data_IF_598822923842
#
_entry.id   IF_598822923842
#
_cell.length_a   1.000
_cell.length_b   1.000
_cell.length_c   1.000
_cell.angle_alpha   90.00
_cell.angle_beta   90.00
_cell.angle_gamma   90.00
#
_symmetry.space_group_name_H-M   'P 1'
#
loop_
_entity.id
_entity.type
_entity.pdbx_description
1 polymer ?
#
# COMPACT_ATOMS: atom_id res chain seq x y z
N UNK A 1 19.47 10.84 1.83
CA UNK A 1 18.55 9.47 2.74
C UNK A 1 17.54 10.33 3.47
N UNK A 2 17.98 10.50 4.51
CA UNK A 2 17.92 10.97 5.91
C UNK A 2 16.80 12.08 5.73
N UNK A 3 17.08 13.50 5.13
CA UNK A 3 16.01 14.16 4.48
C UNK A 3 14.97 13.58 4.33
N UNK A 4 14.97 13.07 3.19
CA UNK A 4 13.84 12.74 2.05
C UNK A 4 12.56 11.67 3.39
N UNK A 5 13.09 10.89 3.69
CA UNK A 5 12.21 10.07 5.08
C UNK A 5 11.77 11.20 6.03
N UNK A 6 11.81 12.36 6.51
CA UNK A 6 11.57 13.07 7.02
C UNK A 6 10.20 13.91 6.23
N UNK A 7 10.62 14.36 5.37
CA UNK A 7 9.73 15.87 4.24
C UNK A 7 8.49 14.68 3.85
N UNK A 8 8.77 13.64 3.37
CA UNK A 8 8.09 12.72 2.98
C UNK A 8 6.71 12.17 3.68
N UNK A 9 7.17 11.96 4.91
CA UNK A 9 6.36 11.19 5.59
C UNK A 9 5.38 12.64 6.37
N UNK A 10 5.54 13.51 5.77
CA UNK A 10 4.85 14.94 6.74
C UNK A 10 3.79 15.10 5.67
N UNK A 11 3.73 14.46 4.45
CA UNK A 11 3.25 15.57 3.19
C UNK A 11 2.07 14.71 3.34
N UNK A 12 0.85 15.02 3.08
CA UNK A 12 -0.43 14.09 2.92
C UNK A 12 -0.44 13.39 1.40
N UNK A 13 -0.90 12.43 0.83
CA UNK A 13 -0.53 11.88 -0.13
C UNK A 13 -1.30 12.58 -1.24
N UNK A 14 -2.63 13.44 -1.07
CA UNK A 14 -3.34 14.48 -1.98
C UNK A 14 -2.46 15.55 -2.16
N UNK A 15 -1.11 15.73 -1.23
CA UNK A 15 -0.56 17.05 -1.75
C UNK A 15 0.31 16.89 -2.87
N UNK A 16 0.80 15.22 -2.69
CA UNK A 16 2.04 14.92 -3.83
C UNK A 16 1.00 14.37 -4.98
N UNK A 17 -0.49 13.85 -4.98
CA UNK A 17 -0.80 13.65 -6.37
C UNK A 17 -1.58 15.52 -6.95
N UNK A 18 -1.73 16.16 -6.28
CA UNK A 18 -1.87 17.80 -6.98
C UNK A 18 -0.83 18.33 -7.39
N UNK A 19 0.47 17.55 -6.82
CA UNK A 19 1.97 18.22 -7.28
C UNK A 19 2.45 17.98 -8.29
N UNK A 20 1.73 16.40 -8.10
CA UNK A 20 2.54 15.08 -9.37
C UNK A 20 1.65 15.80 -10.00
N UNK A 21 0.40 15.91 -10.09
CA UNK A 21 -0.61 16.12 -11.86
C UNK A 21 0.03 17.40 -12.43
N UNK A 22 0.12 18.55 -11.26
CA UNK A 22 1.02 20.12 -11.57
C UNK A 22 2.33 19.78 -12.55
N UNK A 23 3.21 18.85 -12.12
CA UNK A 23 4.42 18.26 -12.59
C UNK A 23 4.58 17.91 -13.91
N UNK A 24 3.90 16.73 -13.78
CA UNK A 24 3.73 15.82 -14.79
C UNK A 24 2.54 15.93 -16.08
N UNK A 25 1.22 16.13 -15.70
CA UNK A 25 0.68 16.65 -16.48
C UNK A 25 1.10 17.98 -17.03
N UNK A 26 0.79 19.09 -16.21
CA UNK A 26 0.54 19.79 -16.83
C UNK A 26 2.01 21.01 -17.42
N UNK A 27 2.82 20.73 -16.53
CA UNK A 27 4.47 20.88 -17.17
C UNK A 27 5.18 20.36 -18.34
N UNK A 28 5.14 18.86 -18.03
CA UNK A 28 5.67 18.21 -18.78
C UNK A 28 5.46 17.40 -20.03
N UNK A 29 3.78 16.91 -19.60
CA UNK A 29 2.82 16.68 -20.65
C UNK A 29 3.04 15.12 -21.01
N UNK A 30 4.31 14.43 -19.87
CA UNK A 30 4.79 13.20 -20.15
C UNK A 30 3.03 12.12 -20.02
N UNK A 31 2.56 12.47 -19.20
CA UNK A 31 1.30 11.63 -18.71
C UNK A 31 -0.27 12.31 -19.22
N UNK A 32 -1.07 11.28 -19.70
CA UNK A 32 -2.29 11.53 -19.95
C UNK A 32 -3.15 12.32 -18.88
N UNK A 33 -4.36 13.12 -19.71
CA UNK A 33 -5.12 14.37 -18.48
C UNK A 33 -5.74 13.34 -17.33
N UNK A 34 -5.86 13.96 -16.25
CA UNK A 34 -6.66 12.96 -14.98
C UNK A 34 -8.10 12.57 -15.38
N UNK A 35 -8.35 12.51 -16.54
CA UNK A 35 -10.06 12.73 -16.99
C UNK A 35 -10.79 11.59 -17.10
N UNK A 36 -10.31 10.18 -16.71
CA UNK A 36 -10.87 9.04 -15.43
C UNK A 36 -9.68 7.66 -16.46
N UNK A 37 -10.60 6.72 -16.34
CA UNK A 37 -9.68 5.63 -16.83
C UNK A 37 -9.01 5.33 -17.57
N UNK A 38 -9.83 6.08 -18.69
CA UNK A 38 -9.47 5.96 -20.49
C UNK A 38 -9.34 7.18 -21.05
N UNK A 39 -8.19 7.29 -22.20
CA UNK A 39 -8.22 8.29 -22.87
C UNK A 39 -9.63 9.32 -23.53
N UNK A 40 -9.71 10.65 -23.10
CA UNK A 40 -10.82 11.37 -23.78
C UNK A 40 -10.96 10.73 -24.94
N UNK A 41 -12.31 10.32 -25.43
CA UNK A 41 -12.54 9.77 -26.78
C UNK A 41 -12.64 7.91 -27.31
N UNK A 42 -11.91 7.30 -26.34
CA UNK A 42 -12.50 6.01 -26.38
C UNK A 42 -13.58 5.23 -25.36
N UNK A 43 -13.96 4.29 -25.97
CA UNK A 43 -15.63 4.17 -25.02
C UNK A 43 -14.70 2.88 -24.15
N UNK A 44 -15.47 2.97 -23.11
CA UNK A 44 -15.42 2.08 -22.43
C UNK A 44 -15.18 0.61 -22.94
N UNK A 45 -14.88 -0.85 -22.47
CA UNK A 45 -15.61 -2.17 -23.16
C UNK A 45 -16.59 -2.07 -21.98
N UNK A 46 -17.94 -2.92 -22.79
CA UNK A 46 -18.95 -3.00 -22.21
C UNK A 46 -18.84 -4.49 -21.07
N UNK A 47 -19.30 -4.16 -20.02
CA UNK A 47 -19.04 -5.05 -18.96
C UNK A 47 -19.50 -6.37 -18.74
N UNK A 48 -18.15 -7.56 -18.92
CA UNK A 48 -18.81 -8.42 -18.75
C UNK A 48 -18.22 -8.81 -17.08
N UNK A 49 -17.12 -8.60 -16.51
CA UNK A 49 -16.57 -9.27 -15.29
C UNK A 49 -16.75 -7.87 -14.18
N UNK A 50 -17.54 -6.43 -14.76
CA UNK A 50 -17.63 -5.41 -13.91
C UNK A 50 -15.87 -4.84 -13.09
N UNK A 51 -15.03 -5.23 -14.07
CA UNK A 51 -13.76 -4.92 -13.88
C UNK A 51 -12.74 -4.70 -15.05
N UNK A 52 -12.87 -3.10 -15.55
CA UNK A 52 -12.92 -2.70 -16.41
C UNK A 52 -11.37 -3.14 -17.14
N UNK A 53 -10.27 -3.24 -16.58
CA UNK A 53 -8.78 -3.81 -16.89
C UNK A 53 -9.27 -5.48 -17.11
N UNK A 54 -10.01 -6.20 -16.77
CA UNK A 54 -10.28 -7.89 -16.96
C UNK A 54 -10.88 -7.73 -17.99
N UNK A 55 -11.68 -6.88 -18.22
CA UNK A 55 -12.59 -6.83 -19.82
C UNK A 55 -12.09 -6.24 -20.62
N UNK A 56 -11.30 -5.32 -20.54
CA UNK A 56 -10.63 -4.81 -21.97
C UNK A 56 -9.39 -6.14 -22.25
N UNK A 57 -8.83 -6.59 -21.00
CA UNK A 57 -7.81 -7.84 -21.13
C UNK A 57 -8.04 -9.05 -21.85
N UNK A 58 -9.33 -9.41 -21.73
CA UNK A 58 -10.53 -10.71 -21.87
C UNK A 58 -10.89 -10.35 -23.25
N UNK A 59 -10.80 -9.08 -24.09
CA UNK A 59 -11.29 -8.94 -24.74
C UNK A 59 -10.27 -8.25 -26.19
N UNK A 60 -8.87 -8.90 -25.66
CA UNK A 60 -7.73 -8.32 -26.71
C UNK A 60 -7.90 -6.84 -26.55
N UNK A 61 -8.29 -6.10 -26.34
CA UNK A 61 -8.00 -4.53 -26.85
C UNK A 61 -6.77 -4.18 -26.31
N UNK A 62 -5.60 -3.99 -27.42
CA UNK A 62 -4.43 -3.62 -26.65
C UNK A 62 -4.28 -2.12 -26.68
N UNK A 63 -5.20 -1.21 -27.36
CA UNK A 63 -5.22 0.35 -27.26
C UNK A 63 -5.63 0.68 -25.85
N UNK A 64 -6.83 0.42 -25.55
CA UNK A 64 -7.63 0.08 -24.13
C UNK A 64 -6.94 -0.27 -22.97
N UNK A 65 -6.04 -1.33 -22.96
CA UNK A 65 -4.91 -1.55 -21.92
C UNK A 65 -3.91 -0.73 -21.89
N UNK A 66 -3.39 -0.60 -23.15
CA UNK A 66 -2.24 0.55 -22.64
C UNK A 66 -2.60 1.88 -22.41
N UNK A 67 -3.46 2.13 -22.81
CA UNK A 67 -4.20 3.37 -21.97
C UNK A 67 -4.61 3.43 -20.66
N UNK A 68 -5.60 2.42 -19.98
CA UNK A 68 -5.72 2.37 -18.91
C UNK A 68 -4.24 2.02 -17.96
N UNK A 69 -3.11 1.35 -18.47
CA UNK A 69 -1.64 1.61 -17.04
C UNK A 69 -1.24 2.77 -17.65
N UNK A 70 -1.30 3.63 -18.61
CA UNK A 70 -0.73 5.02 -18.43
C UNK A 70 -1.39 5.86 -18.04
N UNK A 71 -2.78 5.59 -17.45
CA UNK A 71 -3.42 6.53 -16.48
C UNK A 71 -3.46 6.25 -15.25
N UNK A 72 -2.71 5.03 -15.31
CA UNK A 72 -2.36 3.88 -13.60
C UNK A 72 -1.05 5.07 -13.12
N UNK A 73 -0.22 5.18 -13.98
CA UNK A 73 0.83 5.10 -13.75
C UNK A 73 1.18 6.18 -12.78
N UNK A 74 0.93 7.65 -12.83
CA UNK A 74 1.09 8.58 -11.76
C UNK A 74 0.09 8.29 -10.74
N UNK A 75 -1.18 7.65 -10.15
CA UNK A 75 -1.49 7.64 -9.31
C UNK A 75 -0.57 6.58 -8.15
N UNK A 76 0.01 5.45 -9.07
CA UNK A 76 1.06 4.83 -8.53
C UNK A 76 2.30 5.20 -8.09
N UNK A 77 2.62 5.90 -8.74
CA UNK A 77 3.69 7.17 -8.21
C UNK A 77 3.79 7.24 -7.31
N UNK A 78 2.96 8.17 -7.20
CA UNK A 78 2.08 9.26 -5.84
C UNK A 78 2.11 8.21 -4.62
N UNK A 79 1.30 6.42 -5.08
CA UNK A 79 1.52 6.47 -4.02
C UNK A 79 2.89 5.60 -3.38
N UNK A 80 3.60 5.18 -4.07
CA UNK A 80 4.96 4.73 -4.17
C UNK A 80 6.30 5.81 -3.42
N UNK A 81 5.77 7.20 -3.64
CA UNK A 81 6.54 8.32 -3.02
C UNK A 81 5.95 8.23 -1.51
N UNK A 82 4.68 8.12 -1.81
CA UNK A 82 4.10 9.07 -0.50
C UNK A 82 4.12 7.02 0.70
N UNK A 83 4.62 6.64 0.50
CA UNK A 83 4.55 5.61 1.53
C UNK A 83 5.98 4.50 1.38
N UNK A 84 6.36 4.68 0.40
CA UNK A 84 7.79 4.14 0.92
C UNK A 84 8.80 4.76 1.66
N UNK A 85 8.89 5.85 1.68
CA UNK A 85 9.93 6.69 2.66
C UNK A 85 9.46 6.29 4.22
N UNK A 86 8.46 5.98 4.70
CA UNK A 86 7.85 5.38 6.05
C UNK A 86 8.16 4.07 6.16
N UNK A 87 7.92 3.19 5.30
CA UNK A 87 8.22 1.53 5.42
C UNK A 87 9.85 1.46 5.28
N UNK A 88 10.89 2.83 4.49
CA UNK A 88 12.20 2.50 4.37
C UNK A 88 12.94 2.71 5.60
N UNK A 89 11.90 4.04 6.27
CA UNK A 89 12.83 4.42 7.60
C UNK A 89 12.41 3.13 8.59
N UNK A 90 11.41 2.85 9.12
CA UNK A 90 11.29 1.81 9.80
C UNK A 90 11.79 0.80 9.73
N UNK A 91 12.29 -0.23 8.41
CA UNK A 91 12.96 -1.16 8.14
C UNK A 91 14.58 -0.68 8.58
N UNK A 92 14.85 0.29 8.08
CA UNK A 92 16.22 1.29 8.33
C UNK A 92 16.49 1.55 10.33
N UNK A 93 15.76 1.67 10.55
CA UNK A 93 15.67 1.99 11.97
C UNK A 93 15.65 0.97 12.87
N UNK A 94 14.60 -0.38 12.38
CA UNK A 94 14.74 -1.44 12.77
C UNK A 94 15.92 -2.64 12.57
N UNK A 95 16.55 -2.40 11.36
CA UNK A 95 17.80 -3.21 10.89
C UNK A 95 19.20 -2.44 11.84
N UNK A 96 19.01 -1.13 12.31
CA UNK A 96 20.38 -0.46 12.87
C UNK A 96 19.84 -1.23 14.34
N UNK A 97 18.78 -1.11 15.14
CA UNK A 97 18.69 -1.56 16.40
C UNK A 97 19.01 -3.24 16.59
N UNK A 98 19.06 -3.89 15.41
CA UNK A 98 19.14 -5.57 14.94
C UNK A 98 20.53 -5.72 15.11
N UNK A 99 21.52 -4.96 14.12
CA UNK A 99 22.83 -5.26 14.06
C UNK A 99 23.64 -4.62 15.64
N UNK A 100 23.09 -3.77 16.39
CA UNK A 100 23.77 -3.17 17.91
C UNK A 100 23.01 -4.32 18.60
N UNK A 101 22.12 -5.37 18.26
CA UNK A 101 22.06 -5.99 19.62
C UNK A 101 22.71 -7.10 19.95
N UNK A 102 22.84 -7.03 21.09
CA UNK A 102 23.76 -8.42 21.85
C UNK A 102 23.66 -10.03 21.31
N UNK A 103 22.37 -10.12 21.00
CA UNK A 103 22.83 -11.71 20.30
C UNK A 103 23.28 -11.53 18.50
N UNK A 104 23.42 -10.44 18.27
CA UNK A 104 24.21 -9.78 16.79
C UNK A 104 25.40 -9.85 17.17
N UNK A 105 25.65 -9.10 17.74
CA UNK A 105 27.25 -9.09 18.53
C UNK A 105 27.89 -10.34 19.20
N UNK A 106 27.36 -10.92 20.00
CA UNK A 106 27.53 -12.29 19.90
C UNK A 106 27.66 -12.97 18.92
N UNK A 107 27.13 -13.67 18.20
CA UNK A 107 27.29 -14.23 16.91
C UNK A 107 28.77 -13.92 15.88
N UNK A 108 28.91 -12.58 15.59
CA UNK A 108 30.39 -11.49 15.48
C UNK A 108 31.54 -12.45 15.80
N UNK A 109 31.38 -12.21 17.61
CA UNK A 109 32.38 -12.59 18.82
C UNK A 109 32.82 -14.20 18.68
N UNK A 110 31.68 -14.66 18.29
CA UNK A 110 31.86 -16.83 18.00
C UNK A 110 32.43 -16.76 16.82
N UNK A 111 32.33 -15.77 15.51
CA UNK A 111 32.99 -16.17 13.75
C UNK A 111 32.17 -16.87 13.08
N UNK A 112 30.60 -16.09 13.39
CA UNK A 112 29.95 -16.74 12.25
C UNK A 112 29.90 -16.13 10.96
N UNK A 113 29.39 -17.29 10.35
CA UNK A 113 29.87 -16.51 8.57
C UNK A 113 28.84 -15.36 8.83
N UNK A 114 29.07 -14.70 7.65
CA UNK A 114 28.52 -12.82 7.48
C UNK A 114 26.64 -13.50 7.18
N UNK A 115 26.16 -15.13 6.28
CA UNK A 115 25.20 -15.26 6.27
C UNK A 115 24.06 -15.14 7.19
N UNK A 116 24.63 -15.89 8.33
CA UNK A 116 24.20 -16.03 9.98
C UNK A 116 23.63 -14.73 10.27
N UNK A 117 24.74 -14.41 10.17
CA UNK A 117 24.64 -12.69 10.69
C UNK A 117 23.52 -11.88 10.46
N UNK A 118 23.69 -11.88 8.87
CA UNK A 118 22.46 -10.97 8.41
C UNK A 118 21.14 -11.49 8.10
N UNK A 119 21.12 -13.06 8.06
CA UNK A 119 19.15 -13.46 8.56
C UNK A 119 19.10 -13.25 9.95
N UNK A 120 19.93 -12.71 10.88
CA UNK A 120 19.64 -12.61 12.38
C UNK A 120 18.95 -11.27 12.18
N UNK A 121 19.66 -10.35 11.60
CA UNK A 121 19.67 -8.92 11.50
C UNK A 121 18.23 -8.87 11.41
N UNK A 122 18.67 -9.44 9.48
CA UNK A 122 16.74 -8.99 8.97
C UNK A 122 15.36 -10.11 9.91
N UNK A 123 15.66 -10.58 10.39
CA UNK A 123 14.45 -11.62 11.53
C UNK A 123 14.16 -10.88 12.10
N UNK A 124 14.81 -10.03 13.09
CA UNK A 124 14.85 -9.24 14.18
C UNK A 124 14.09 -8.21 13.62
N UNK A 125 14.46 -7.39 12.36
CA UNK A 125 13.89 -6.33 12.04
C UNK A 125 12.59 -5.97 11.18
N UNK A 126 12.06 -7.34 10.43
CA UNK A 126 11.15 -7.93 9.56
C UNK A 126 9.86 -7.22 10.31
N UNK A 127 9.42 -8.11 11.87
CA UNK A 127 7.95 -7.71 12.67
C UNK A 127 7.48 -6.77 12.77
N UNK A 128 8.54 -5.63 12.90
CA UNK A 128 7.82 -4.38 13.62
C UNK A 128 7.89 -3.51 12.06
N UNK A 129 8.62 -4.09 10.68
CA UNK A 129 8.24 -3.63 9.73
C UNK A 129 6.80 -3.95 8.75
N UNK A 130 6.86 -5.06 9.05
CA UNK A 130 5.36 -6.04 8.49
C UNK A 130 4.17 -5.48 9.16
N UNK A 131 3.76 -5.25 10.84
CA UNK A 131 3.48 -4.36 11.31
C UNK A 131 2.91 -3.09 10.65
N UNK A 132 3.73 -2.31 11.24
CA UNK A 132 3.81 -0.90 9.66
C UNK A 132 3.11 -0.75 8.54
N UNK A 133 3.32 -2.03 8.03
CA UNK A 133 2.40 -2.23 6.68
C UNK A 133 0.90 -2.29 7.04
N UNK A 134 0.67 -2.83 8.08
CA UNK A 134 -0.91 -2.90 8.25
C UNK A 134 -1.68 -2.01 8.47
N UNK A 135 -1.00 -0.64 9.67
CA UNK A 135 -1.37 0.37 9.78
C UNK A 135 -1.20 1.44 8.69
N UNK A 136 -0.04 1.63 7.75
CA UNK A 136 -0.42 2.25 6.26
C UNK A 136 -1.33 1.64 5.47
N UNK A 137 -1.57 0.27 5.75
CA UNK A 137 -2.84 -0.03 4.35
C UNK A 137 -4.12 0.30 5.00
N UNK A 138 -4.39 0.33 6.30
CA UNK A 138 -5.34 1.41 6.73
C UNK A 138 -5.72 2.40 6.73
N UNK A 139 -4.23 3.22 6.64
CA UNK A 139 -4.62 4.61 6.17
C UNK A 139 -4.90 4.71 4.63
N UNK A 140 -4.31 4.00 3.65
CA UNK A 140 -4.51 4.08 2.46
C UNK A 140 -5.91 3.59 2.17
N UNK A 141 -6.75 2.87 2.53
CA UNK A 141 -7.96 2.94 2.43
C UNK A 141 -8.50 3.87 2.70
N UNK A 142 -8.44 5.25 3.60
CA UNK A 142 -9.28 6.36 3.69
C UNK A 142 -8.89 7.66 2.35
N UNK A 143 -7.11 7.08 2.29
CA UNK A 143 -6.77 8.37 1.29
C UNK A 143 -7.26 8.21 -0.20
N UNK A 144 -7.55 6.85 -0.17
CA UNK A 144 -7.92 5.79 -1.77
C UNK A 144 -8.94 6.99 -2.06
N UNK A 145 -9.98 7.22 -1.23
CA UNK A 145 -11.17 7.96 -1.69
C UNK A 145 -10.84 9.13 -2.23
N UNK A 146 -9.81 9.74 -2.11
CA UNK A 146 -9.50 11.59 -2.39
C UNK A 146 -8.38 11.13 -3.41
N UNK A 147 -7.56 10.11 -3.38
CA UNK A 147 -6.95 10.02 -4.77
C UNK A 147 -8.01 9.66 -5.93
N UNK A 148 -8.95 8.71 -6.05
CA UNK A 148 -10.32 8.52 -6.65
C UNK A 148 -10.56 9.55 -7.29
N UNK A 149 -10.99 10.15 -6.62
CA UNK A 149 -11.82 11.63 -7.03
C UNK A 149 -10.71 12.47 -8.14
N UNK A 150 -9.32 12.95 -7.20
CA UNK A 150 -8.48 13.36 -7.91
C UNK A 150 -8.44 12.84 -9.19
N UNK A 151 -8.21 11.55 -9.57
CA UNK A 151 -7.53 11.14 -10.76
C UNK A 151 -8.72 10.73 -11.40
N UNK A 152 -10.28 10.41 -11.00
CA UNK A 152 -11.39 10.04 -11.69
C UNK A 152 -10.87 8.85 -11.99
N UNK A 153 -10.76 8.24 -10.71
CA UNK A 153 -10.71 6.45 -11.16
C UNK A 153 -11.95 5.82 -10.66
N UNK A 154 -12.87 6.49 -10.17
CA UNK A 154 -14.17 5.79 -10.51
C UNK A 154 -14.33 4.82 -9.36
N UNK A 155 -14.08 4.56 -8.21
CA UNK A 155 -13.64 3.76 -7.38
C UNK A 155 -14.78 3.20 -6.12
N UNK A 156 -14.70 2.42 -5.34
CA UNK A 156 -15.24 2.02 -4.14
C UNK A 156 -15.55 2.96 -3.55
N UNK A 157 -14.71 3.70 -3.00
CA UNK A 157 -14.50 4.88 -2.35
C UNK A 157 -15.23 6.11 -2.82
N UNK A 158 -15.21 6.83 -3.83
CA UNK A 158 -16.06 7.53 -4.25
C UNK A 158 -17.54 7.46 -4.08
N UNK A 159 -17.78 5.82 -4.44
CA UNK A 159 -19.73 4.97 -4.19
C UNK A 159 -19.78 5.65 -2.81
N UNK A 160 -18.75 5.59 -1.83
CA UNK A 160 -19.08 5.80 -0.06
C UNK A 160 -19.77 7.20 0.00
N UNK A 161 -18.65 8.49 -0.51
CA UNK A 161 -18.76 9.65 -0.84
C UNK A 161 -20.48 9.76 -1.33
N UNK A 162 -20.70 9.76 -2.48
CA UNK A 162 -22.15 9.82 -3.59
C UNK A 162 -23.13 9.63 -2.47
N UNK A 163 -22.86 7.70 -1.98
CA UNK A 163 -23.66 7.58 -0.79
C UNK A 163 -24.28 8.09 0.57
N UNK A 164 -23.18 8.93 0.97
CA UNK A 164 -23.26 9.72 2.29
C UNK A 164 -23.62 11.23 1.88
N UNK A 165 -23.67 11.43 0.51
CA UNK A 165 -23.80 12.67 0.00
C UNK A 165 -25.71 12.69 -0.47
N UNK A 166 -26.00 11.48 -0.63
CA UNK A 166 -27.33 10.97 -0.72
C UNK A 166 -27.99 10.71 0.43
N UNK A 167 -27.45 10.62 1.30
CA UNK A 167 -27.53 9.94 3.01
C UNK A 167 -28.53 8.54 2.93
N UNK A 168 -27.56 7.39 1.59
CA UNK A 168 -27.99 6.42 1.78
C UNK A 168 -27.45 5.37 2.74
N UNK A 169 -28.19 5.20 3.82
CA UNK A 169 -27.49 4.54 4.82
C UNK A 169 -27.39 2.92 4.55
N UNK A 170 -28.27 2.16 3.61
CA UNK A 170 -28.15 0.90 3.21
C UNK A 170 -26.81 0.74 2.29
N UNK A 171 -26.80 1.70 1.28
CA UNK A 171 -25.36 1.83 0.32
C UNK A 171 -24.56 1.88 1.40
N UNK A 172 -24.07 2.99 2.39
CA UNK A 172 -23.17 3.20 3.38
C UNK A 172 -22.94 2.11 4.27
N UNK A 173 -24.08 1.03 4.70
CA UNK A 173 -23.30 -0.28 5.47
C UNK A 173 -22.93 -1.01 5.37
N UNK A 174 -23.39 -1.45 3.53
CA UNK A 174 -22.90 -2.32 2.72
C UNK A 174 -20.99 -2.27 2.25
N UNK A 175 -20.83 -0.61 2.41
CA UNK A 175 -19.41 -0.35 2.13
C UNK A 175 -18.56 -0.72 2.86
N UNK A 176 -19.18 -0.23 4.22
CA UNK A 176 -18.40 -0.37 5.42
C UNK A 176 -18.33 -1.74 6.03
N UNK A 177 -19.22 -2.44 5.70
CA UNK A 177 -19.04 -3.89 5.92
C UNK A 177 -18.20 -4.58 4.90
N UNK A 178 -18.33 -4.49 3.63
CA UNK A 178 -16.89 -4.66 2.69
C UNK A 178 -15.63 -4.32 2.88
N UNK A 179 -15.73 -2.76 2.99
CA UNK A 179 -14.66 -2.41 3.77
C UNK A 179 -13.98 -3.27 5.53
N UNK A 180 -14.97 -3.33 6.11
CA UNK A 180 -14.24 -3.76 7.04
C UNK A 180 -13.73 -5.57 7.25
N UNK A 181 -14.34 -6.10 6.23
CA UNK A 181 -14.03 -7.60 5.75
C UNK A 181 -12.40 -7.93 5.30
N UNK A 182 -12.50 -6.86 4.22
CA UNK A 182 -11.17 -7.02 3.35
C UNK A 182 -9.91 -6.56 4.20
N UNK A 183 -10.43 -5.53 5.11
CA UNK A 183 -9.19 -4.65 5.99
C UNK A 183 -9.07 -6.05 7.27
N UNK A 184 -10.47 -6.56 7.48
CA UNK A 184 -9.30 -7.93 8.59
C UNK A 184 -8.92 -9.13 7.88
N UNK A 185 -9.13 -8.95 6.58
CA UNK A 185 -8.45 -10.27 5.79
C UNK A 185 -6.83 -9.80 5.95
N UNK A 186 -6.56 -8.92 5.41
CA UNK A 186 -4.84 -8.35 5.48
C UNK A 186 -4.40 -8.32 6.84
N UNK A 187 -5.40 -7.56 7.83
CA UNK A 187 -4.65 -7.57 9.32
C UNK A 187 -4.42 -8.86 9.64
N UNK A 188 -5.47 -10.28 9.09
CA UNK A 188 -5.50 -11.30 9.33
C UNK A 188 -3.81 -12.04 8.83
N UNK A 189 -3.52 -10.97 7.86
CA UNK A 189 -2.53 -11.88 6.69
C UNK A 189 -1.20 -11.40 6.99
N UNK A 190 -1.34 -10.08 7.88
CA UNK A 190 -0.14 -9.19 8.52
C UNK A 190 0.37 -10.02 9.58
N UNK A 191 -0.93 -10.87 10.42
CA UNK A 191 -0.39 -11.29 11.77
C UNK A 191 -0.11 -12.70 11.11
N UNK A 192 -0.63 -13.26 10.52
CA UNK A 192 -0.29 -14.94 10.27
C UNK A 192 1.44 -14.86 9.66
N UNK A 193 1.66 -13.69 8.88
CA UNK A 193 3.13 -13.06 8.57
C UNK A 193 3.78 -13.04 9.57
N UNK A 194 3.31 -11.77 10.95
CA UNK A 194 4.36 -11.40 11.60
C UNK A 194 4.47 -12.71 12.41
N UNK A 195 3.73 -13.56 12.33
CA UNK A 195 3.57 -15.22 13.68
C UNK A 195 4.51 -16.28 12.76
N UNK A 196 4.75 -16.15 11.51
CA UNK A 196 5.80 -17.04 10.91
C UNK A 196 7.56 -16.22 10.94
N UNK A 197 7.29 -15.23 10.81
CA UNK A 197 8.58 -14.21 10.76
C UNK A 197 8.99 -14.40 12.25
N UNK A 198 8.18 -14.20 13.34
CA UNK A 198 8.38 -14.77 14.97
C UNK A 198 8.39 -15.87 15.46
N UNK A 199 8.86 -17.17 15.43
CA UNK A 199 8.89 -18.18 16.07
C UNK A 199 9.27 -18.01 17.70
N UNK A 200 9.03 -16.77 18.16
CA UNK A 200 8.75 -16.60 19.90
C UNK A 200 7.43 -16.41 20.38
N UNK A 201 6.46 -16.37 19.71
CA UNK A 201 5.13 -15.85 19.57
C UNK A 201 4.17 -17.31 19.25
N UNK A 202 4.99 -18.65 19.58
CA UNK A 202 4.51 -19.83 20.14
C UNK A 202 3.60 -19.36 20.96
N UNK A 203 1.90 -19.74 20.84
CA UNK A 203 1.55 -19.73 22.32
C UNK A 203 1.67 -20.71 23.34
N UNK A 204 2.60 -19.70 24.36
CA UNK A 204 3.39 -20.67 25.79
C UNK A 204 2.46 -22.11 25.41
N UNK A 205 3.26 -22.75 26.04
CA UNK A 205 2.46 -24.05 26.73
C UNK A 205 1.98 -23.91 27.80
N UNK A 206 1.08 -23.13 28.08
CA UNK A 206 0.36 -22.79 29.37
C UNK A 206 0.75 -24.13 30.64
N UNK A 207 2.45 -23.83 31.48
CA UNK A 207 2.93 -24.90 32.38
C UNK A 207 1.49 -25.31 33.06
N UNK A 208 0.98 -26.39 32.50
CA UNK A 208 0.77 -27.38 33.25
C UNK A 208 1.39 -27.99 34.26
N UNK A 209 2.01 -27.69 35.37
CA UNK A 209 3.02 -28.18 36.36
C UNK A 209 2.52 -27.74 37.63
N UNK A 210 2.14 -29.03 38.25
CA UNK A 210 1.35 -29.35 39.40
C UNK A 210 0.94 -28.13 40.45
#
# INVERSE_FOLDING_TARGET
VRGYGQAAGAVPEFVVGVVGIFLFYATLQVVPAPSGRIRAGLTEPEPITSFPLLDALLRGDSVVVSSMFSHLLLPIGVLVVSVTPILLKQLLTALDSSLTAQPTLFKVATGSARKYIYASAYRRALPPTVALFGLVFGSLLGGAVILETLFGLGGMGRYAVEAVAATDLIALQGFLLVVAAISLLVFLCVDLINMLLDPRRKPGRAGGGS
#
